data_IF_181686879920
#
_entry.id   IF_181686879920
#
_cell.length_a   1.000
_cell.length_b   1.000
_cell.length_c   1.000
_cell.angle_alpha   90.00
_cell.angle_beta   90.00
_cell.angle_gamma   90.00
#
_symmetry.space_group_name_H-M   'P 1'
#
loop_
_entity.id
_entity.type
_entity.pdbx_description
1 polymer ?
#
# COMPACT_ATOMS: atom_id res chain seq x y z
N UNK A 1 -5.45 11.91 15.77
CA UNK A 1 -5.16 9.84 15.79
C UNK A 1 -5.52 9.06 14.63
N UNK A 2 -6.22 9.09 14.52
CA UNK A 2 -7.78 8.19 13.65
C UNK A 2 -6.41 7.93 12.29
N UNK A 3 -6.28 9.24 11.56
CA UNK A 3 -5.86 9.50 10.56
C UNK A 3 -4.52 8.56 10.61
N UNK A 4 -3.55 8.44 10.96
CA UNK A 4 -2.67 7.81 10.92
C UNK A 4 -2.49 6.21 11.46
N UNK A 5 -3.91 5.75 11.73
CA UNK A 5 -3.88 4.33 11.81
C UNK A 5 -4.06 3.57 10.73
N UNK A 6 -5.08 4.33 9.71
CA UNK A 6 -5.39 3.47 8.70
C UNK A 6 -4.23 3.56 7.45
N UNK A 7 -3.74 4.37 7.28
CA UNK A 7 -2.38 4.37 6.43
C UNK A 7 -1.51 3.28 6.96
N UNK A 8 -1.05 3.46 8.27
CA UNK A 8 -0.62 2.89 9.34
C UNK A 8 -0.47 1.61 8.50
N UNK A 9 -1.99 0.87 9.37
CA UNK A 9 -2.79 -0.62 8.51
C UNK A 9 -2.34 -0.86 7.34
N UNK A 10 -2.77 -0.39 6.24
CA UNK A 10 -2.56 -0.34 4.77
C UNK A 10 -1.63 -0.85 4.66
N UNK A 11 -0.02 0.07 5.28
CA UNK A 11 1.48 -0.05 4.93
C UNK A 11 1.71 -1.67 5.20
N UNK A 12 1.19 -1.62 6.58
CA UNK A 12 1.89 -3.19 7.39
C UNK A 12 1.17 -4.05 6.32
N UNK A 13 -0.15 -4.11 6.13
CA UNK A 13 -0.66 -4.62 5.23
C UNK A 13 -0.07 -5.20 3.92
N UNK A 14 0.27 -4.01 3.36
CA UNK A 14 1.03 -4.05 1.73
C UNK A 14 2.42 -5.03 1.79
N UNK A 15 2.84 -4.57 2.73
CA UNK A 15 4.20 -5.78 3.08
C UNK A 15 3.96 -7.08 4.09
N UNK A 16 3.13 -7.43 4.38
CA UNK A 16 2.17 -8.71 4.78
C UNK A 16 2.17 -9.30 3.05
N UNK A 17 1.23 -8.83 2.52
CA UNK A 17 1.09 -9.34 1.08
C UNK A 17 2.39 -9.53 -0.09
N UNK A 18 3.24 -8.71 0.57
CA UNK A 18 4.68 -8.97 -0.86
C UNK A 18 4.98 -9.32 -0.01
N UNK A 19 5.22 -10.04 1.33
CA UNK A 19 5.83 -11.27 1.76
C UNK A 19 5.31 -12.64 1.42
N UNK A 20 3.84 -12.92 1.42
CA UNK A 20 3.37 -13.57 1.35
C UNK A 20 3.47 -13.98 -0.32
N UNK A 21 3.24 -12.85 -0.77
CA UNK A 21 3.85 -12.83 -2.48
C UNK A 21 4.76 -13.29 -2.99
N UNK A 22 6.15 -13.37 -2.16
CA UNK A 22 7.43 -13.61 -2.39
C UNK A 22 7.58 -14.78 -1.69
N UNK A 23 7.28 -15.28 -0.77
CA UNK A 23 7.88 -16.75 -0.07
C UNK A 23 6.74 -17.51 0.23
N UNK A 24 5.28 -17.23 0.26
CA UNK A 24 4.15 -18.00 0.70
C UNK A 24 3.17 -18.20 -0.63
N UNK A 25 3.78 -17.74 -1.71
CA UNK A 25 2.71 -17.98 -2.84
C UNK A 25 1.83 -19.39 -3.07
N UNK A 26 0.57 -19.44 -3.14
CA UNK A 26 -0.27 -20.70 -2.62
C UNK A 26 0.02 -20.99 -4.11
N UNK A 27 -0.21 -20.24 -5.01
CA UNK A 27 -0.50 -20.39 -6.48
C UNK A 27 0.49 -21.04 -7.59
N UNK A 28 2.37 -20.80 -6.90
CA UNK A 28 3.05 -21.86 -7.85
C UNK A 28 4.32 -22.32 -6.59
N UNK A 29 4.69 -23.28 -7.05
CA UNK A 29 5.69 -23.70 -6.28
C UNK A 29 7.41 -23.32 -7.03
N UNK A 30 7.31 -22.70 -7.92
CA UNK A 30 8.35 -21.64 -8.35
C UNK A 30 9.11 -21.39 -7.75
N UNK A 31 10.15 -21.29 -7.18
CA UNK A 31 11.32 -20.33 -6.25
C UNK A 31 11.18 -19.49 -7.09
N UNK A 32 11.41 -18.10 -6.06
CA UNK A 32 11.15 -16.37 -6.57
C UNK A 32 12.92 -16.43 -6.97
N UNK A 33 13.02 -15.75 -7.92
CA UNK A 33 14.19 -15.06 -8.29
C UNK A 33 14.94 -14.06 -7.75
N UNK A 34 15.30 -14.02 -7.45
CA UNK A 34 16.37 -12.44 -6.48
C UNK A 34 16.41 -11.21 -7.13
N UNK A 35 15.67 -11.04 -8.44
CA UNK A 35 15.58 -10.22 -9.42
C UNK A 35 13.86 -9.63 -9.01
N UNK A 36 13.14 -10.67 -9.04
CA UNK A 36 11.67 -10.37 -8.66
C UNK A 36 11.73 -9.94 -7.37
N UNK A 37 12.39 -10.29 -6.22
CA UNK A 37 12.58 -9.91 -4.67
C UNK A 37 12.63 -8.50 -5.15
N UNK A 38 13.96 -8.44 -5.15
CA UNK A 38 14.46 -6.84 -5.42
C UNK A 38 13.34 -6.18 -6.35
N UNK A 39 12.39 -6.69 -7.15
CA UNK A 39 11.52 -5.95 -8.31
C UNK A 39 10.28 -5.04 -6.96
N UNK A 40 9.63 -6.28 -6.40
CA UNK A 40 8.35 -6.14 -5.29
C UNK A 40 8.77 -5.45 -4.12
N UNK A 41 10.01 -5.75 -4.00
CA UNK A 41 10.67 -4.45 -3.06
C UNK A 41 10.64 -3.27 -3.37
N UNK A 42 11.23 -3.26 -4.43
CA UNK A 42 11.47 -0.97 -4.71
C UNK A 42 9.61 -1.05 -5.25
N UNK A 43 9.07 -1.63 -5.82
CA UNK A 43 7.65 -1.68 -6.63
C UNK A 43 6.55 -0.97 -5.13
N UNK A 44 6.90 -1.99 -4.08
CA UNK A 44 5.72 -2.45 -3.31
C UNK A 44 5.77 -2.21 -1.79
N UNK A 45 7.08 -2.93 -1.31
CA UNK A 45 7.52 -2.37 -0.20
C UNK A 45 8.20 -1.20 0.55
N UNK A 46 8.80 -0.93 -0.36
CA UNK A 46 9.53 0.49 -0.38
C UNK A 46 8.66 1.93 -0.10
N UNK A 47 7.63 1.61 -0.98
CA UNK A 47 6.71 3.06 -0.80
C UNK A 47 5.63 2.34 0.29
N UNK A 48 5.44 1.27 0.90
CA UNK A 48 4.87 0.97 2.12
C UNK A 48 5.79 1.08 3.33
N UNK A 49 6.88 1.19 3.49
CA UNK A 49 7.88 1.37 4.41
C UNK A 49 7.38 3.26 4.36
N UNK A 50 7.51 4.20 3.33
CA UNK A 50 7.37 5.29 3.42
C UNK A 50 5.84 5.86 3.45
N UNK A 51 4.97 4.68 3.56
CA UNK A 51 3.58 5.24 4.08
C UNK A 51 3.39 4.52 5.44
N UNK A 52 4.43 4.17 6.20
CA UNK A 52 3.98 3.95 7.59
C UNK A 52 4.82 5.32 8.22
N UNK A 53 6.25 6.03 7.20
CA UNK A 53 6.52 7.11 8.05
C UNK A 53 5.81 8.32 7.69
N UNK A 54 5.09 7.76 6.88
CA UNK A 54 4.19 9.27 6.03
C UNK A 54 3.01 9.05 7.60
N UNK A 55 2.49 8.00 8.06
CA UNK A 55 1.55 7.97 8.89
C UNK A 55 1.97 8.38 10.28
N UNK A 56 3.27 8.39 10.96
CA UNK A 56 3.87 8.57 11.50
C UNK A 56 4.19 10.05 11.59
N UNK A 57 4.37 10.73 10.26
CA UNK A 57 4.93 12.13 10.52
C UNK A 57 3.69 13.12 10.06
N UNK A 58 2.63 12.19 10.16
CA UNK A 58 0.86 12.29 9.31
C UNK A 58 1.37 13.49 8.39
N UNK A 59 2.41 13.04 7.19
CA UNK A 59 2.41 14.11 6.16
C UNK A 59 2.22 13.73 4.79
N UNK A 60 0.84 14.59 3.81
CA UNK A 60 0.24 13.91 3.36
C UNK A 60 0.70 14.13 1.72
N UNK A 61 1.78 14.45 1.71
CA UNK A 61 2.93 14.96 0.55
C UNK A 61 3.66 13.21 0.50
N UNK A 62 4.06 13.16 1.47
CA UNK A 62 4.45 11.90 1.69
C UNK A 62 3.71 10.35 1.25
N UNK A 63 2.71 11.03 1.71
CA UNK A 63 1.32 9.82 1.57
C UNK A 63 0.58 9.62 -0.37
N UNK A 64 0.45 10.82 -0.28
CA UNK A 64 0.67 11.44 -1.84
C UNK A 64 1.33 10.53 -3.15
N UNK A 65 2.70 10.55 -2.31
CA UNK A 65 3.72 9.91 -2.94
C UNK A 65 3.88 8.06 -3.09
N UNK A 66 3.51 7.68 -1.68
CA UNK A 66 3.17 6.51 -1.49
C UNK A 66 2.24 6.13 -2.51
N UNK A 67 0.96 6.24 -2.68
CA UNK A 67 -0.19 5.98 -3.12
C UNK A 67 0.14 6.13 -4.98
N UNK A 68 0.55 6.92 -5.62
CA UNK A 68 1.00 7.34 -7.01
C UNK A 68 2.34 6.14 -7.31
N UNK A 69 3.22 5.92 -6.08
CA UNK A 69 3.80 4.89 -6.37
C UNK A 69 3.56 3.49 -6.74
N UNK A 70 2.49 3.25 -5.29
CA UNK A 70 2.42 2.22 -5.14
C UNK A 70 1.16 2.19 -6.53
N UNK A 71 -0.27 2.53 -7.24
CA UNK A 71 -0.96 2.66 -7.83
C UNK A 71 -1.01 1.47 -8.92
N UNK A 72 0.14 1.98 -9.93
CA UNK A 72 0.01 1.32 -10.98
C UNK A 72 0.27 -0.63 -10.83
N UNK A 73 0.90 -0.65 -9.97
CA UNK A 73 1.74 -2.07 -9.13
C UNK A 73 0.77 -2.85 -8.54
N UNK A 74 -0.07 -1.93 -7.55
CA UNK A 74 -1.29 -2.65 -6.66
C UNK A 74 -2.59 -2.98 -7.86
N UNK A 75 -2.92 -2.21 -8.66
CA UNK A 75 -4.29 -1.75 -9.58
C UNK A 75 -3.38 -3.98 -9.99
N UNK A 76 -2.46 -3.47 -10.78
CA UNK A 76 -1.83 -4.69 -11.58
C UNK A 76 -2.05 -6.36 -10.63
N UNK A 77 -1.44 -6.58 -9.72
CA UNK A 77 -2.17 -7.54 -8.65
C UNK A 77 -3.24 -7.74 -8.26
N UNK A 78 -4.41 -6.53 -8.15
CA UNK A 78 -5.25 -6.56 -8.00
C UNK A 78 -6.45 -7.11 -9.11
N UNK A 79 -5.91 -7.18 -10.42
CA UNK A 79 -6.66 -7.23 -10.96
C UNK A 79 -6.05 -8.42 -11.94
N UNK A 80 -5.06 -8.81 -11.87
CA UNK A 80 -3.90 -10.32 -12.32
C UNK A 80 -5.19 -11.29 -12.59
N UNK A 81 -5.74 -11.64 -10.98
CA UNK A 81 -6.28 -12.95 -11.18
C UNK A 81 -8.12 -12.31 -10.09
N UNK A 82 -9.35 -13.06 -10.43
CA UNK A 82 -9.99 -12.62 -9.65
C UNK A 82 -11.05 -14.13 -9.63
N UNK A 83 -10.76 -14.60 -8.56
CA UNK A 83 -10.84 -14.06 -7.02
C UNK A 83 -9.63 -14.73 -6.89
N UNK A 84 -8.56 -14.03 -6.25
CA UNK A 84 -7.70 -14.62 -5.25
C UNK A 84 -7.12 -13.19 -3.91
N UNK A 85 -6.12 -13.51 -3.40
CA UNK A 85 -5.78 -13.14 -2.12
C UNK A 85 -5.01 -11.66 -2.41
N UNK A 86 -5.07 -11.71 -3.49
CA UNK A 86 -4.06 -10.59 -4.23
C UNK A 86 -5.00 -9.51 -4.75
N UNK A 87 -5.99 -9.58 -4.56
CA UNK A 87 -7.15 -8.87 -4.63
C UNK A 87 -7.59 -7.31 -3.20
N UNK A 88 -6.51 -7.72 -2.03
CA UNK A 88 -6.38 -7.29 -1.51
C UNK A 88 -5.39 -6.38 -1.74
N UNK A 89 -4.89 -6.10 -2.37
CA UNK A 89 -3.60 -5.34 -2.99
C UNK A 89 -4.76 -3.61 -3.42
N UNK A 90 -6.07 -4.08 -3.93
CA UNK A 90 -7.05 -3.01 -4.00
C UNK A 90 -7.59 -2.57 -3.19
N UNK A 91 -7.63 -3.58 -1.83
CA UNK A 91 -7.74 -2.76 -0.33
C UNK A 91 -6.85 -1.98 0.33
N UNK A 92 -5.53 -2.26 -0.33
CA UNK A 92 -4.85 -1.28 0.26
C UNK A 92 -4.63 0.25 -0.34
N UNK A 93 -5.19 0.06 -1.65
CA UNK A 93 -5.00 1.15 -2.06
C UNK A 93 -6.02 2.31 -1.97
N UNK A 94 -7.53 1.71 -1.32
CA UNK A 94 -7.99 2.44 -1.45
C UNK A 94 -8.11 2.52 0.28
N UNK A 95 -7.70 1.69 1.32
CA UNK A 95 -7.11 2.84 2.35
C UNK A 95 -6.09 3.68 2.40
N UNK A 96 -4.80 3.77 1.60
CA UNK A 96 -4.41 4.81 1.26
C UNK A 96 -5.26 5.87 0.46
N UNK A 97 -6.20 5.79 -0.70
CA UNK A 97 -6.98 6.92 -0.70
C UNK A 97 -7.73 7.21 0.60
N UNK A 98 -8.31 6.82 0.98
CA UNK A 98 -9.47 6.91 2.13
C UNK A 98 -8.03 8.11 3.23
N UNK A 99 -7.02 7.64 3.57
CA UNK A 99 -6.18 8.14 4.26
C UNK A 99 -5.88 9.55 4.07
N UNK A 100 -5.65 9.83 2.65
CA UNK A 100 -5.67 10.99 1.87
C UNK A 100 -6.84 12.22 1.84
N UNK A 101 -7.68 11.84 1.34
CA UNK A 101 -9.48 12.31 1.80
C UNK A 101 -9.50 12.53 2.94
N UNK A 102 -9.22 11.85 3.96
CA UNK A 102 -9.70 11.76 5.59
C UNK A 102 -8.99 12.79 5.72
N UNK A 103 -8.79 14.48 5.74
CA UNK A 103 -8.25 15.29 6.48
C UNK A 103 -9.69 16.58 6.62
N UNK A 104 -10.28 16.70 7.57
CA UNK A 104 -10.19 17.91 8.01
C UNK A 104 -11.28 18.70 7.26
N UNK A 105 -12.38 18.76 7.81
CA UNK A 105 -13.52 19.67 7.99
C UNK A 105 -13.27 21.11 8.86
N UNK A 106 -12.12 21.42 9.10
CA UNK A 106 -11.52 22.26 9.73
C UNK A 106 -10.98 23.65 9.21
N UNK A 107 -10.90 23.86 7.80
CA UNK A 107 -11.13 25.18 7.01
C UNK A 107 -12.32 25.60 6.61
N UNK A 108 -13.25 25.70 6.52
CA UNK A 108 -14.59 25.78 6.00
C UNK A 108 -15.68 26.58 7.18
N UNK A 109 -14.86 27.91 8.31
CA UNK A 109 -15.71 28.40 9.34
C UNK A 109 -14.97 29.81 9.99
N UNK A 110 -14.00 30.34 9.31
CA UNK A 110 -13.12 31.32 9.22
C UNK A 110 -13.36 32.29 8.42
N UNK A 111 -14.27 32.68 7.94
CA UNK A 111 -14.31 33.78 7.01
C UNK A 111 -15.69 34.67 6.31
#
# INVERSE_FOLDING_TARGET
MKYSFCAGAASVGCIMLSCLLLFWNPYTEIPVNDKTILIVFMMLILPACIGILAAILRNRMLMLVVLIWSLPYGIYLSAASIPSIWNLYAAVLILYVISLIRKETAYKGAL
#
